data_IF_024896633803
#
_entry.id   IF_024896633803
#
_cell.length_a   1.000
_cell.length_b   1.000
_cell.length_c   1.000
_cell.angle_alpha   90.00
_cell.angle_beta   90.00
_cell.angle_gamma   90.00
#
_symmetry.space_group_name_H-M   'P 1'
#
loop_
_entity.id
_entity.type
_entity.pdbx_description
1 polymer ?
#
# COMPACT_ATOMS: atom_id res chain seq x y z
N UNK A 1 -16.54 -17.25 20.53
CA UNK A 1 -17.12 -16.62 19.39
C UNK A 1 -15.88 -16.70 17.71
N UNK A 2 -15.98 -17.40 16.97
CA UNK A 2 -14.90 -17.59 16.06
C UNK A 2 -15.43 -16.47 14.99
N UNK A 3 -14.21 -15.50 15.14
CA UNK A 3 -13.74 -14.14 14.45
C UNK A 3 -13.48 -14.71 12.99
N UNK A 4 -14.60 -14.60 11.97
CA UNK A 4 -14.20 -14.64 10.88
C UNK A 4 -13.37 -13.76 10.25
N UNK A 5 -12.02 -14.19 10.16
CA UNK A 5 -11.17 -13.09 9.12
C UNK A 5 -11.76 -13.05 7.37
N UNK A 6 -11.81 -11.79 7.17
CA UNK A 6 -12.37 -10.85 5.87
C UNK A 6 -11.15 -10.53 4.94
N UNK A 7 -10.51 -11.86 4.76
CA UNK A 7 -8.98 -11.26 3.91
C UNK A 7 -9.34 -10.55 2.20
N UNK A 8 -9.39 -9.04 2.10
CA UNK A 8 -9.48 -8.45 0.35
C UNK A 8 -8.07 -9.04 0.01
N UNK A 9 -7.53 -10.04 -0.99
CA UNK A 9 -6.26 -10.18 -1.43
C UNK A 9 -7.16 -9.51 -3.04
N UNK A 10 -6.43 -8.00 -3.32
CA UNK A 10 -6.42 -7.10 -4.30
C UNK A 10 -5.56 -8.10 -5.12
N UNK A 11 -5.61 -9.32 -5.83
CA UNK A 11 -5.15 -10.05 -6.83
C UNK A 11 -5.06 -8.69 -7.83
N UNK A 12 -3.94 -8.30 -8.50
CA UNK A 12 -3.55 -8.08 -9.84
C UNK A 12 -4.24 -9.09 -10.55
N UNK A 13 -5.26 -8.93 -11.31
CA UNK A 13 -5.70 -10.39 -12.21
C UNK A 13 -4.68 -9.82 -13.85
N UNK A 14 -4.12 -10.72 -13.89
CA UNK A 14 -3.69 -10.93 -15.46
C UNK A 14 -5.03 -11.07 -16.15
N UNK A 15 -5.13 -10.21 -17.24
CA UNK A 15 -6.42 -10.46 -18.28
C UNK A 15 -5.76 -12.02 -18.90
N UNK A 16 -7.03 -12.56 -19.28
CA UNK A 16 -7.19 -13.52 -19.93
C UNK A 16 -7.08 -13.39 -21.30
N UNK A 17 -6.05 -13.06 -22.04
CA UNK A 17 -6.09 -12.72 -23.70
C UNK A 17 -7.02 -13.50 -24.57
N UNK A 18 -7.83 -12.72 -24.84
CA UNK A 18 -8.93 -13.70 -25.99
C UNK A 18 -8.13 -13.49 -27.52
N UNK A 19 -7.99 -14.84 -27.30
CA UNK A 19 -6.90 -15.00 -28.76
C UNK A 19 -8.39 -15.32 -29.67
N UNK A 20 -8.48 -14.23 -30.66
CA UNK A 20 -9.28 -14.89 -31.67
C UNK A 20 -9.54 -16.07 -32.48
N UNK A 21 -10.84 -16.38 -32.78
CA UNK A 21 -10.87 -17.77 -32.63
C UNK A 21 -11.41 -17.76 -34.30
N UNK A 22 -10.34 -18.38 -35.31
CA UNK A 22 -10.41 -18.84 -36.55
C UNK A 22 -11.43 -20.23 -37.32
N UNK A 23 -12.30 -19.98 -37.74
CA UNK A 23 -12.83 -20.69 -38.42
C UNK A 23 -11.78 -22.30 -38.97
N UNK A 24 -11.90 -23.37 -38.56
CA UNK A 24 -11.20 -24.76 -39.00
C UNK A 24 -12.21 -25.55 -39.78
N UNK A 25 -11.26 -25.39 -40.88
CA UNK A 25 -12.13 -26.58 -41.78
C UNK A 25 -11.74 -28.07 -41.67
N UNK A 26 -13.02 -28.68 -41.27
CA UNK A 26 -12.83 -30.34 -40.75
C UNK A 26 -12.52 -30.46 -39.44
N UNK A 27 -12.71 -29.00 -38.53
CA UNK A 27 -11.89 -29.25 -37.33
C UNK A 27 -12.51 -30.74 -36.30
N UNK A 28 -12.10 -31.06 -35.21
CA UNK A 28 -12.57 -31.84 -33.99
C UNK A 28 -13.10 -31.54 -32.90
N UNK A 29 -13.23 -29.88 -32.88
CA UNK A 29 -13.63 -29.45 -31.80
C UNK A 29 -12.89 -28.79 -30.73
N UNK A 30 -13.41 -28.60 -29.75
CA UNK A 30 -12.07 -27.78 -29.04
C UNK A 30 -12.66 -27.48 -27.27
N UNK A 31 -11.97 -27.51 -26.35
CA UNK A 31 -12.67 -26.76 -25.17
C UNK A 31 -12.77 -24.92 -24.89
N UNK A 32 -14.39 -24.88 -24.95
CA UNK A 32 -14.71 -23.05 -24.36
C UNK A 32 -13.88 -22.69 -22.70
N UNK A 33 -13.07 -21.91 -22.44
CA UNK A 33 -12.74 -21.46 -21.13
C UNK A 33 -13.19 -20.80 -20.35
N UNK A 34 -14.12 -20.51 -20.20
CA UNK A 34 -15.11 -19.58 -19.12
C UNK A 34 -13.94 -18.71 -17.46
N UNK A 35 -14.04 -17.71 -17.71
CA UNK A 35 -12.77 -17.29 -16.46
C UNK A 35 -13.33 -15.93 -16.16
N UNK A 36 -13.58 -15.41 -15.18
CA UNK A 36 -14.16 -13.99 -14.75
C UNK A 36 -13.72 -14.32 -13.31
N UNK A 37 -13.71 -13.06 -12.75
CA UNK A 37 -12.97 -12.79 -11.43
C UNK A 37 -14.51 -12.38 -10.57
N UNK A 38 -14.41 -13.33 -9.60
CA UNK A 38 -15.81 -12.96 -8.23
C UNK A 38 -15.57 -12.55 -7.71
N UNK A 39 -15.74 -11.06 -7.32
CA UNK A 39 -15.15 -9.99 -6.10
C UNK A 39 -16.27 -10.28 -5.23
N UNK A 40 -16.30 -10.31 -3.62
CA UNK A 40 -17.35 -9.93 -2.92
C UNK A 40 -17.38 -8.69 -2.57
N UNK A 41 -18.69 -7.99 -2.83
CA UNK A 41 -18.39 -6.23 -2.20
C UNK A 41 -19.36 -6.46 -0.80
N UNK A 42 -18.55 -5.93 0.29
CA UNK A 42 -19.16 -5.81 1.58
C UNK A 42 -19.52 -4.94 1.63
N UNK A 43 -21.41 -5.06 1.68
CA UNK A 43 -22.05 -4.18 1.81
C UNK A 43 -22.07 -2.98 3.30
N UNK A 44 -21.69 -1.96 3.04
CA UNK A 44 -21.45 -1.08 4.44
C UNK A 44 -20.01 -0.90 4.84
N UNK A 45 -18.93 -1.21 4.50
CA UNK A 45 -17.69 -0.96 3.90
C UNK A 45 -17.17 0.50 3.89
N UNK A 46 -16.73 1.44 4.69
CA UNK A 46 -16.44 3.06 4.33
C UNK A 46 -15.33 2.77 3.62
N UNK A 47 -14.32 2.14 3.44
CA UNK A 47 -13.37 2.06 2.77
C UNK A 47 -13.18 1.99 1.10
N UNK A 48 -11.93 2.59 0.44
CA UNK A 48 -11.62 2.57 -0.54
C UNK A 48 -10.39 1.83 -0.62
N UNK A 49 -9.57 1.25 -1.47
CA UNK A 49 -8.49 0.76 -1.50
C UNK A 49 -7.91 1.05 -3.09
N UNK A 50 -6.37 1.63 -2.99
CA UNK A 50 -5.59 1.70 -4.13
C UNK A 50 -4.30 1.52 -4.29
N UNK A 51 -4.17 0.41 -4.84
CA UNK A 51 -2.59 0.02 -5.26
C UNK A 51 -2.08 0.61 -5.98
N UNK A 52 -0.96 1.03 -6.06
CA UNK A 52 0.05 1.84 -7.10
C UNK A 52 0.28 0.75 -8.24
N UNK A 53 0.56 1.83 -9.31
CA UNK A 53 1.11 1.08 -10.47
C UNK A 53 2.40 0.72 -10.26
N UNK A 54 2.45 -0.21 -11.43
CA UNK A 54 3.64 -0.69 -11.77
C UNK A 54 4.39 0.77 -11.91
N UNK A 55 5.92 0.25 -11.54
CA UNK A 55 6.96 1.39 -11.50
C UNK A 55 8.03 1.41 -12.75
N UNK A 56 7.79 2.42 -13.95
CA UNK A 56 8.63 2.44 -14.97
C UNK A 56 10.28 3.45 -14.68
N UNK A 57 10.99 3.06 -15.54
CA UNK A 57 12.22 4.37 -15.89
C UNK A 57 13.11 4.05 -14.61
N UNK A 58 13.17 2.74 -14.10
CA UNK A 58 13.94 2.49 -13.51
C UNK A 58 15.60 1.82 -14.19
N UNK A 59 15.61 1.54 -15.73
CA UNK A 59 16.57 0.98 -16.39
C UNK A 59 18.19 2.52 -16.28
N UNK A 60 18.97 1.55 -15.98
CA UNK A 60 20.03 1.98 -15.76
C UNK A 60 21.31 1.21 -16.12
N UNK A 61 22.44 1.96 -17.38
CA UNK A 61 23.80 1.57 -17.39
C UNK A 61 24.43 0.75 -16.35
N UNK A 62 25.20 -0.15 -16.25
CA UNK A 62 25.84 -0.74 -15.40
C UNK A 62 27.37 -0.96 -15.59
N UNK A 63 28.63 -0.64 -15.47
CA UNK A 63 29.51 -1.71 -15.84
C UNK A 63 29.77 -2.87 -15.15
N UNK A 64 30.82 -3.87 -16.35
CA UNK A 64 31.34 -5.14 -15.44
C UNK A 64 31.98 -4.87 -14.43
N UNK A 65 31.59 -5.92 -13.10
CA UNK A 65 32.63 -6.19 -11.98
C UNK A 65 31.37 -4.82 -10.69
N UNK A 66 30.54 -3.92 -11.02
CA UNK A 66 29.94 -3.95 -10.36
C UNK A 66 28.99 -4.57 -9.88
N UNK A 67 28.83 -4.45 -8.03
CA UNK A 67 27.94 -5.23 -7.38
C UNK A 67 26.72 -4.41 -6.32
N UNK A 68 26.85 -3.17 -6.61
CA UNK A 68 25.69 -2.34 -6.07
C UNK A 68 25.47 -0.95 -7.61
N UNK A 69 23.99 -0.61 -7.44
CA UNK A 69 23.56 0.28 -7.89
C UNK A 69 22.54 1.20 -7.62
N UNK A 70 22.56 2.52 -7.32
CA UNK A 70 21.76 3.40 -6.86
C UNK A 70 21.15 4.16 -7.79
N UNK A 71 19.58 4.45 -7.84
CA UNK A 71 18.78 4.58 -8.56
C UNK A 71 17.67 6.06 -8.30
N UNK A 72 17.81 6.89 -8.03
CA UNK A 72 17.23 8.23 -7.33
C UNK A 72 15.78 8.03 -8.35
N UNK A 73 14.61 7.75 -7.29
CA UNK A 73 13.05 7.90 -8.14
C UNK A 73 12.56 9.43 -8.68
N UNK A 74 12.60 9.36 -9.84
CA UNK A 74 12.36 10.48 -10.69
C UNK A 74 11.08 10.99 -10.57
N UNK A 75 10.21 10.43 -9.73
CA UNK A 75 9.22 11.11 -9.06
C UNK A 75 8.58 10.54 -7.72
N UNK A 76 7.32 10.97 -7.03
CA UNK A 76 6.62 10.24 -6.16
C UNK A 76 5.93 8.59 -6.78
N UNK A 77 6.79 7.74 -6.12
CA UNK A 77 5.79 6.34 -6.26
C UNK A 77 5.03 5.91 -5.37
N UNK A 78 3.58 5.75 -5.54
CA UNK A 78 2.58 5.20 -4.68
C UNK A 78 2.68 4.13 -4.59
N UNK A 79 2.02 3.57 -3.33
CA UNK A 79 2.50 2.00 -3.19
C UNK A 79 1.17 1.26 -2.87
N UNK A 80 0.50 1.78 -1.78
CA UNK A 80 -0.95 1.48 -0.86
C UNK A 80 -1.60 2.90 -0.84
N UNK A 81 -2.79 3.22 -1.17
CA UNK A 81 -3.32 4.20 -0.22
C UNK A 81 -5.26 3.64 0.15
N UNK A 82 -5.29 3.98 0.86
CA UNK A 82 -6.91 3.83 1.81
C UNK A 82 -7.47 4.80 2.60
N UNK A 83 -8.84 5.17 1.73
CA UNK A 83 -9.37 6.48 2.45
C UNK A 83 -10.88 6.04 2.39
N UNK A 84 -11.20 7.25 3.27
CA UNK A 84 -13.27 6.96 3.09
C UNK A 84 -13.34 7.38 1.95
N UNK A 85 -14.53 5.99 1.45
CA UNK A 85 -15.15 5.93 0.32
C UNK A 85 -15.94 7.18 -0.57
N UNK A 86 -16.12 7.97 0.64
CA UNK A 86 -17.19 9.36 0.08
C UNK A 86 -16.51 10.40 1.34
N UNK A 87 -16.96 11.70 0.73
CA UNK A 87 -16.29 12.91 1.64
C UNK A 87 -17.62 13.36 2.71
N UNK A 88 -17.70 12.00 3.24
CA UNK A 88 -18.60 12.16 4.01
C UNK A 88 -18.16 10.96 5.39
N UNK A 89 -18.59 11.46 6.87
CA UNK A 89 -17.89 10.64 7.87
C UNK A 89 -18.78 9.61 8.02
N UNK A 90 -18.09 8.34 8.45
CA UNK A 90 -18.77 7.22 8.30
C UNK A 90 -19.15 7.01 10.41
N UNK A 91 -20.22 5.80 10.33
CA UNK A 91 -20.33 5.39 10.96
C UNK A 91 -19.78 4.40 11.94
N UNK A 92 -19.18 4.00 13.11
CA UNK A 92 -19.02 2.82 13.65
C UNK A 92 -19.33 1.28 13.27
N UNK A 93 -18.36 0.49 13.03
CA UNK A 93 -18.94 -0.65 12.79
C UNK A 93 -18.35 -1.49 12.66
N UNK A 94 -18.44 -2.85 13.21
CA UNK A 94 -17.63 -4.34 13.43
C UNK A 94 -17.06 -4.63 12.01
N UNK A 95 -15.91 -4.96 12.23
CA UNK A 95 -15.34 -5.82 10.53
C UNK A 95 -14.87 -4.88 9.68
N UNK A 96 -14.47 -3.23 10.04
CA UNK A 96 -14.16 -2.47 9.51
C UNK A 96 -12.56 -1.93 9.64
N UNK A 97 -12.04 -2.40 10.88
CA UNK A 97 -10.91 -1.77 10.90
C UNK A 97 -9.79 -2.51 9.99
N UNK A 98 -9.05 -1.60 9.29
CA UNK A 98 -8.14 -1.84 8.65
C UNK A 98 -6.39 -2.87 8.96
N UNK A 99 -6.17 -3.20 8.39
CA UNK A 99 -5.08 -3.82 9.04
C UNK A 99 -4.23 -4.01 7.85
N UNK A 100 -2.75 -3.74 7.49
CA UNK A 100 -1.94 -3.87 6.29
C UNK A 100 -1.21 -4.62 6.75
N UNK A 101 -0.42 -5.54 5.37
CA UNK A 101 0.45 -6.72 5.92
C UNK A 101 1.23 -6.37 4.30
N UNK A 102 3.02 -6.26 4.74
CA UNK A 102 3.60 -6.13 4.08
C UNK A 102 4.62 -6.88 3.89
N UNK A 103 4.68 -8.22 3.94
CA UNK A 103 5.18 -9.24 4.58
C UNK A 103 6.13 -9.12 5.22
N UNK A 104 7.33 -9.64 5.14
CA UNK A 104 8.80 -8.72 5.64
C UNK A 104 9.63 -8.27 5.17
N UNK A 105 8.90 -7.50 4.25
CA UNK A 105 9.69 -6.37 3.09
C UNK A 105 9.55 -4.68 3.83
N UNK A 106 8.78 -4.82 4.81
CA UNK A 106 9.22 -3.52 5.44
C UNK A 106 9.39 -3.17 7.42
N UNK A 107 10.63 -2.71 7.47
CA UNK A 107 10.70 -2.58 8.69
C UNK A 107 10.21 -1.51 9.20
N UNK A 108 9.01 -1.57 10.08
CA UNK A 108 8.29 -1.02 10.63
C UNK A 108 8.76 -0.23 12.01
N UNK A 109 9.89 -0.82 12.87
CA UNK A 109 10.75 -0.09 13.67
C UNK A 109 11.54 0.16 13.95
N UNK A 110 12.44 0.26 12.66
CA UNK A 110 13.43 1.63 12.11
C UNK A 110 12.86 2.50 11.60
N UNK A 111 11.99 2.93 11.99
CA UNK A 111 11.63 4.28 11.19
C UNK A 111 11.39 5.57 11.67
N UNK A 112 11.49 6.57 10.94
CA UNK A 112 11.72 8.02 11.52
C UNK A 112 10.69 8.74 11.22
N UNK A 113 10.27 9.95 11.76
CA UNK A 113 9.34 10.79 10.81
C UNK A 113 8.28 9.90 9.30
N UNK A 114 7.87 8.80 10.09
CA UNK A 114 7.04 8.36 9.18
C UNK A 114 8.00 7.56 7.69
N UNK A 115 9.54 7.48 7.76
CA UNK A 115 10.12 6.81 6.93
C UNK A 115 10.30 5.85 7.61
N UNK A 116 10.07 4.49 6.58
CA UNK A 116 10.76 3.38 7.06
C UNK A 116 11.30 2.42 5.84
N UNK A 117 12.08 1.29 6.77
CA UNK A 117 12.75 0.52 5.26
C UNK A 117 12.18 -0.06 4.59
N UNK A 118 11.89 -0.02 3.23
CA UNK A 118 11.77 -1.07 2.61
C UNK A 118 13.20 -1.98 1.66
N UNK A 119 12.68 -3.21 2.38
CA UNK A 119 13.52 -4.30 1.65
C UNK A 119 12.86 -5.24 0.40
N UNK A 120 13.11 -5.47 -0.73
CA UNK A 120 12.62 -6.70 -1.54
C UNK A 120 13.80 -7.13 -1.90
N UNK A 121 13.42 -8.67 -2.73
CA UNK A 121 14.10 -9.78 -3.23
C UNK A 121 14.33 -8.98 -4.91
N UNK A 122 15.57 -8.83 -5.21
CA UNK A 122 15.52 -8.39 -7.08
C UNK A 122 15.62 -9.71 -7.72
N UNK A 123 14.29 -9.80 -8.54
CA UNK A 123 14.80 -11.36 -9.47
C UNK A 123 15.16 -11.26 -10.65
N UNK A 124 15.42 -12.35 -11.37
CA UNK A 124 15.65 -12.22 -12.65
C UNK A 124 14.51 -12.74 -13.83
N UNK A 125 14.62 -12.54 -15.22
CA UNK A 125 13.77 -13.69 -15.81
C UNK A 125 12.98 -14.47 -15.70
N UNK A 126 13.76 -15.59 -15.04
CA UNK A 126 13.71 -16.61 -14.30
C UNK A 126 13.05 -16.86 -12.78
N UNK A 127 12.77 -15.81 -12.89
CA UNK A 127 12.20 -15.84 -10.99
C UNK A 127 13.58 -15.89 -10.24
N UNK A 128 14.52 -16.51 -10.45
CA UNK A 128 15.70 -16.43 -9.35
C UNK A 128 16.02 -15.44 -9.36
N UNK A 129 16.15 -15.64 -7.72
CA UNK A 129 17.16 -14.00 -6.72
C UNK A 129 18.58 -13.73 -7.39
N UNK A 130 18.84 -12.40 -7.54
CA UNK A 130 19.85 -11.99 -8.00
C UNK A 130 20.54 -11.20 -7.09
N UNK A 131 19.64 -10.16 -6.21
CA UNK A 131 20.07 -9.23 -5.37
C UNK A 131 18.94 -8.97 -4.18
N UNK A 132 18.85 -7.25 -3.87
CA UNK A 132 18.29 -7.24 -2.99
C UNK A 132 18.43 -5.38 -3.16
N UNK A 133 16.65 -5.14 -3.13
CA UNK A 133 16.27 -3.55 -3.16
C UNK A 133 16.27 -2.96 -2.14
N UNK A 134 17.12 -2.34 -1.87
CA UNK A 134 16.19 -1.20 -0.29
C UNK A 134 16.46 -0.14 -0.61
N UNK A 135 15.01 0.81 0.15
CA UNK A 135 14.79 2.40 -0.49
C UNK A 135 13.84 2.11 0.71
N UNK A 136 13.80 4.22 1.31
CA UNK A 136 12.97 4.31 2.37
C UNK A 136 11.24 4.73 1.55
N UNK A 137 10.67 4.19 2.23
CA UNK A 137 9.20 4.36 2.19
C UNK A 137 8.77 5.14 3.06
N UNK A 138 7.88 5.98 2.55
CA UNK A 138 7.18 6.81 3.49
C UNK A 138 5.36 6.21 3.49
N UNK A 139 5.28 6.73 5.21
CA UNK A 139 4.12 6.20 5.41
C UNK A 139 3.31 7.25 6.26
N UNK A 140 1.74 7.00 6.49
CA UNK A 140 1.10 8.42 7.27
C UNK A 140 -0.44 7.76 7.39
N UNK A 141 -0.73 8.14 8.37
CA UNK A 141 -2.50 8.41 8.19
C UNK A 141 -3.21 9.49 8.83
N UNK A 142 -4.29 9.76 8.53
CA UNK A 142 -5.25 11.11 8.94
C UNK A 142 -6.16 10.53 9.54
N UNK A 143 -7.06 11.18 10.44
CA UNK A 143 -8.27 10.61 11.24
C UNK A 143 -8.95 12.39 11.55
N UNK A 144 -10.20 12.24 11.28
CA UNK A 144 -10.72 13.25 11.49
C UNK A 144 -11.99 12.40 12.49
N UNK A 145 -12.24 12.73 13.80
CA UNK A 145 -13.64 11.85 14.78
C UNK A 145 -14.25 13.54 15.22
N UNK A 146 -15.69 13.06 15.24
CA UNK A 146 -16.40 14.33 16.11
C UNK A 146 -17.70 13.53 16.73
N UNK A 147 -17.79 14.50 17.76
CA UNK A 147 -19.13 13.15 18.56
C UNK A 147 -19.06 12.26 19.43
N UNK A 148 -17.30 12.21 19.91
CA UNK A 148 -17.00 11.20 20.52
C UNK A 148 -17.07 11.93 22.80
N UNK A 149 -17.46 10.09 22.79
CA UNK A 149 -17.91 10.40 24.40
C UNK A 149 -16.97 11.31 25.66
N UNK A 150 -15.78 10.76 24.62
CA UNK A 150 -14.28 11.08 25.78
C UNK A 150 -14.19 12.98 25.72
N UNK A 151 -14.68 13.43 25.01
CA UNK A 151 -14.24 15.19 23.85
C UNK A 151 -12.92 14.88 23.08
N UNK A 152 -13.01 14.03 22.43
CA UNK A 152 -11.83 13.24 21.72
C UNK A 152 -12.24 13.82 20.08
N UNK A 153 -13.30 14.89 20.24
CA UNK A 153 -13.13 15.35 18.67
C UNK A 153 -11.94 16.33 18.37
N UNK A 154 -11.69 16.23 16.93
CA UNK A 154 -10.69 16.80 16.02
C UNK A 154 -9.84 16.16 14.97
N UNK A 155 -9.18 16.88 14.09
CA UNK A 155 -8.14 15.79 13.30
C UNK A 155 -6.81 15.77 13.82
N UNK A 156 -6.27 14.54 13.48
CA UNK A 156 -5.34 13.89 13.84
C UNK A 156 -4.14 13.17 12.74
N UNK A 157 -3.06 13.18 13.34
CA UNK A 157 -2.05 11.78 12.78
C UNK A 157 -2.60 10.50 13.61
N UNK A 158 -2.55 9.56 12.83
CA UNK A 158 -2.56 7.99 13.12
C UNK A 158 -1.49 7.41 13.77
N UNK A 159 -1.58 6.74 14.75
CA UNK A 159 -0.57 6.04 15.50
C UNK A 159 -1.57 4.43 15.71
N UNK A 160 -0.47 3.68 15.27
CA UNK A 160 -1.36 2.19 15.43
C UNK A 160 -0.02 0.79 15.91
N UNK A 161 0.53 1.35 16.92
CA UNK A 161 1.44 0.27 17.75
C UNK A 161 0.67 -0.62 18.03
N UNK A 162 -0.36 -1.25 18.82
CA UNK A 162 -1.22 -2.44 18.84
C UNK A 162 -2.08 -3.29 17.76
N UNK A 163 -2.08 -4.10 17.40
CA UNK A 163 -2.65 -4.82 16.84
C UNK A 163 -4.09 -4.60 16.83
N UNK A 164 -5.08 -4.08 15.97
CA UNK A 164 -6.29 -3.92 16.01
C UNK A 164 -6.72 -2.79 16.19
N UNK A 165 -5.63 -1.73 16.32
CA UNK A 165 -5.79 -0.17 15.87
C UNK A 165 -5.57 0.25 14.33
N UNK A 166 -6.55 1.01 13.97
CA UNK A 166 -6.78 1.09 12.44
C UNK A 166 -5.07 1.28 11.57
N UNK A 167 -4.99 1.24 10.64
CA UNK A 167 -3.91 0.92 9.92
C UNK A 167 -2.90 0.13 10.98
N UNK A 168 -2.55 -0.77 11.44
CA UNK A 168 -2.01 -1.28 11.86
C UNK A 168 -1.26 -2.50 10.83
N UNK A 169 0.34 -2.67 11.02
CA UNK A 169 0.93 -3.37 9.79
C UNK A 169 1.26 -2.18 8.83
N UNK A 170 1.13 -1.01 8.84
CA UNK A 170 0.83 0.20 8.08
C UNK A 170 2.09 1.21 8.28
N UNK A 171 1.95 1.33 9.93
CA UNK A 171 2.22 2.46 10.65
C UNK A 171 3.09 2.07 11.15
N UNK A 172 4.47 3.43 11.82
CA UNK A 172 5.63 2.80 12.51
C UNK A 172 4.93 2.51 13.78
N UNK A 173 6.01 1.51 14.51
CA UNK A 173 5.88 1.09 16.04
C UNK A 173 6.13 1.63 17.12
N UNK A 174 6.94 2.60 16.39
CA UNK A 174 7.24 3.50 17.75
C UNK A 174 7.58 5.07 17.42
N UNK A 175 7.97 6.20 18.70
CA UNK A 175 7.90 7.35 18.49
C UNK A 175 8.82 7.83 16.66
N UNK A 176 7.70 8.69 16.60
CA UNK A 176 7.96 9.90 15.16
C UNK A 176 7.90 9.11 14.05
N UNK A 177 6.19 8.73 14.14
CA UNK A 177 5.37 8.38 13.18
C UNK A 177 5.66 8.59 11.79
N UNK A 178 5.56 10.09 12.22
CA UNK A 178 5.53 11.18 10.91
C UNK A 178 3.66 12.22 11.07
N UNK A 179 3.67 13.46 10.15
CA UNK A 179 2.17 14.00 10.34
C UNK A 179 1.50 13.35 9.08
N UNK A 180 0.56 12.97 9.35
CA UNK A 180 -0.45 12.54 7.74
C UNK A 180 -0.13 13.69 6.61
N UNK A 181 0.17 15.04 7.17
CA UNK A 181 0.66 15.62 5.71
C UNK A 181 1.87 15.28 4.62
N UNK A 182 2.55 14.54 5.14
CA UNK A 182 3.58 14.00 4.58
C UNK A 182 3.57 12.55 3.70
N UNK A 183 2.23 12.13 3.62
CA UNK A 183 1.77 11.41 2.89
C UNK A 183 0.56 11.87 1.82
N UNK A 184 0.30 12.80 1.97
CA UNK A 184 -0.72 13.73 0.97
C UNK A 184 -0.22 13.67 -0.81
N UNK A 185 1.01 13.98 -1.04
CA UNK A 185 1.33 14.35 -2.17
C UNK A 185 1.31 12.62 -3.07
N UNK A 186 0.80 11.70 -2.31
CA UNK A 186 0.82 10.43 -3.02
C UNK A 186 -0.46 10.15 -3.43
N UNK A 187 -0.55 9.23 -5.06
CA UNK A 187 -1.63 9.65 -5.75
C UNK A 187 -1.96 10.46 -6.34
N UNK A 188 -1.09 11.26 -6.62
CA UNK A 188 -1.22 12.66 -7.21
C UNK A 188 -2.37 14.00 -6.17
N UNK A 189 -2.19 13.33 -5.61
CA UNK A 189 -3.32 14.14 -4.05
C UNK A 189 -4.55 13.52 -3.56
N UNK A 190 -4.67 12.33 -4.32
CA UNK A 190 -5.96 11.78 -4.56
C UNK A 190 -6.21 10.90 -2.80
N UNK A 191 -5.22 10.80 -1.85
CA UNK A 191 -5.50 9.86 -1.06
C UNK A 191 -6.17 10.29 -0.03
N UNK A 192 -6.43 11.95 0.27
CA UNK A 192 -7.13 12.50 1.29
C UNK A 192 -8.28 13.38 0.63
N UNK A 193 -8.76 13.53 -0.97
CA UNK A 193 -9.97 13.94 -1.41
C UNK A 193 -11.30 14.04 -0.81
N UNK A 194 -11.14 12.64 0.07
CA UNK A 194 -12.65 12.33 0.36
C UNK A 194 -12.61 12.34 2.00
N UNK A 195 -11.63 12.51 2.27
CA UNK A 195 -11.04 13.42 4.09
C UNK A 195 -12.24 14.73 4.17
N UNK A 196 -12.60 14.48 4.94
CA UNK A 196 -13.89 15.44 6.18
C UNK A 196 -13.04 15.89 7.22
N UNK A 197 -12.80 17.34 7.92
CA UNK A 197 -12.78 17.55 8.85
C UNK A 197 -13.70 17.12 9.93
N UNK A 198 -14.79 17.55 9.53
CA UNK A 198 -15.81 17.49 9.90
C UNK A 198 -16.47 18.71 10.72
N UNK A 199 -15.95 20.02 10.07
CA UNK A 199 -16.14 21.38 10.83
C UNK A 199 -14.88 21.35 12.36
N UNK A 200 -14.06 20.68 12.33
CA UNK A 200 -12.75 20.54 12.90
C UNK A 200 -11.61 21.26 12.12
N UNK A 201 -10.79 21.90 13.36
CA UNK A 201 -9.57 22.25 12.59
C UNK A 201 -8.81 21.16 12.10
N UNK A 202 -8.12 21.26 11.10
CA UNK A 202 -7.09 20.80 10.50
C UNK A 202 -5.67 20.92 11.72
N UNK A 203 -5.33 19.81 12.21
CA UNK A 203 -4.24 19.91 12.92
C UNK A 203 -3.60 18.13 12.97
N UNK A 204 -2.55 18.11 12.32
CA UNK A 204 -1.87 16.54 12.20
C UNK A 204 -0.68 16.69 12.86
N UNK A 205 -0.11 17.51 13.70
CA UNK A 205 0.45 17.58 14.85
C UNK A 205 0.20 16.90 15.81
N UNK A 206 -1.15 16.43 16.29
CA UNK A 206 -1.45 15.94 17.40
C UNK A 206 -1.44 14.23 16.79
N UNK A 207 -1.62 13.20 17.34
CA UNK A 207 -1.62 11.67 17.01
C UNK A 207 -2.17 10.99 17.46
N UNK A 208 -2.79 10.40 17.32
CA UNK A 208 -4.55 9.36 18.06
C UNK A 208 -3.94 7.68 17.41
N UNK A 209 -4.71 6.87 18.27
CA UNK A 209 -4.88 5.66 18.13
C UNK A 209 -6.34 5.38 17.99
N UNK A 210 -7.08 4.26 16.79
CA UNK A 210 -8.42 4.27 16.89
C UNK A 210 -8.90 2.90 16.23
N UNK A 211 -10.08 2.38 16.77
CA UNK A 211 -10.36 1.32 16.39
C UNK A 211 -11.59 1.37 16.06
N UNK A 212 -11.84 2.62 15.53
CA UNK A 212 -13.82 3.24 14.81
C UNK A 212 -14.65 2.59 15.53
N UNK A 213 -15.17 2.36 16.62
CA UNK A 213 -15.90 1.82 17.71
C UNK A 213 -16.96 2.62 18.63
N UNK A 214 -16.54 3.86 18.98
CA UNK A 214 -17.06 5.06 19.91
C UNK A 214 -18.82 5.39 19.01
N UNK A 215 -19.67 4.43 19.58
CA UNK A 215 -20.81 4.80 19.20
C UNK A 215 -21.42 6.16 19.09
N UNK A 216 -21.01 7.14 19.81
CA UNK A 216 -21.53 8.75 19.76
C UNK A 216 -21.13 9.20 18.51
N UNK A 217 -19.96 8.75 18.14
CA UNK A 217 -18.43 9.13 17.25
C UNK A 217 -19.17 8.91 15.79
N UNK A 218 -18.98 9.70 14.44
CA UNK A 218 -18.05 9.62 13.28
C UNK A 218 -16.74 10.11 12.64
N UNK A 219 -16.58 8.95 12.46
CA UNK A 219 -15.11 9.31 11.49
C UNK A 219 -15.08 9.81 10.09
N UNK A 220 -13.38 10.06 9.12
CA UNK A 220 -12.90 9.88 8.16
C UNK A 220 -11.95 9.64 8.77
N UNK A 221 -10.98 9.31 7.20
CA UNK A 221 -9.83 8.83 7.38
C UNK A 221 -9.22 8.44 6.10
N UNK A 222 -7.74 8.28 6.15
CA UNK A 222 -6.91 7.94 5.07
C UNK A 222 -5.61 7.36 5.83
N UNK A 223 -5.15 6.70 4.82
CA UNK A 223 -3.25 6.27 4.70
C UNK A 223 -3.01 6.27 3.23
N UNK A 224 -1.46 6.40 3.43
CA UNK A 224 -0.65 6.01 2.16
C UNK A 224 0.67 5.08 2.52
N UNK A 225 1.01 4.82 1.56
CA UNK A 225 2.66 4.56 1.61
C UNK A 225 3.12 4.97 0.28
N UNK A 226 4.08 5.19 0.06
CA UNK A 226 5.27 5.73 -0.95
C UNK A 226 6.81 5.82 -0.95
N UNK A 227 6.88 5.93 -1.74
CA UNK A 227 8.50 6.37 -2.03
C UNK A 227 8.45 7.76 -2.51
N UNK A 228 9.78 8.63 -1.95
CA UNK A 228 9.51 10.13 -2.28
C UNK A 228 9.98 10.39 -3.77
N UNK A 229 9.90 11.27 -4.52
CA UNK A 229 10.84 11.40 -5.08
C UNK A 229 12.26 11.42 -4.45
N UNK A 230 12.99 11.50 -5.46
CA UNK A 230 14.78 11.74 -4.93
C UNK A 230 15.04 10.83 -4.09
N UNK A 231 14.26 9.96 -3.43
CA UNK A 231 14.77 8.72 -2.88
C UNK A 231 15.45 7.83 -3.13
N UNK A 232 16.26 7.40 -2.68
CA UNK A 232 17.29 6.15 -3.57
C UNK A 232 16.78 4.89 -3.21
N UNK A 233 16.91 4.62 -4.74
CA UNK A 233 16.58 3.04 -4.96
C UNK A 233 17.74 2.39 -4.77
N UNK A 234 18.31 1.22 -4.28
CA UNK A 234 19.64 0.69 -4.19
C UNK A 234 19.47 -0.04 -4.43
N UNK A 235 20.13 -1.17 -5.81
CA UNK A 235 20.20 -2.23 -6.07
C UNK A 235 21.42 -2.98 -5.34
N UNK A 236 21.35 -4.10 -4.78
CA UNK A 236 22.86 -4.78 -4.29
C UNK A 236 23.09 -6.07 -5.05
N UNK A 237 23.38 -6.75 -5.91
CA UNK A 237 23.37 -7.83 -7.05
C UNK A 237 24.43 -8.87 -5.74
N UNK A 238 23.80 -10.03 -5.70
CA UNK A 238 24.57 -11.25 -4.92
C UNK A 238 26.19 -11.48 -5.57
N UNK A 239 25.88 -11.44 -6.93
CA UNK A 239 27.55 -11.17 -7.28
C UNK A 239 27.49 -10.26 -8.14
N UNK A 240 28.76 -9.73 -8.96
CA UNK A 240 28.90 -8.89 -9.44
C UNK A 240 28.87 -9.08 -10.93
N UNK A 241 28.30 -7.96 -11.81
CA UNK A 241 28.11 -8.18 -13.14
C UNK A 241 29.29 -8.46 -13.80
N UNK A 242 28.82 -9.87 -14.82
CA UNK A 242 30.01 -10.57 -14.88
C UNK A 242 30.02 -10.56 -16.53
N UNK A 243 29.33 -9.85 -17.33
CA UNK A 243 29.48 -9.81 -18.77
C UNK A 243 28.60 -8.88 -19.52
N UNK A 244 28.44 -8.25 -20.13
CA UNK A 244 28.00 -7.13 -20.99
C UNK A 244 26.35 -7.01 -21.43
N UNK A 245 26.09 -8.48 -21.33
CA UNK A 245 24.39 -8.98 -21.57
C UNK A 245 23.94 -7.88 -20.30
N UNK A 246 22.63 -7.43 -21.03
CA UNK A 246 21.31 -6.74 -20.15
C UNK A 246 20.94 -7.59 -19.05
N UNK A 247 21.15 -7.30 -17.55
CA UNK A 247 20.09 -7.89 -16.75
C UNK A 247 18.67 -7.50 -16.54
N UNK A 248 17.66 -8.12 -17.02
CA UNK A 248 16.16 -7.91 -16.89
C UNK A 248 15.83 -8.45 -15.22
N UNK A 249 15.59 -7.18 -14.87
CA UNK A 249 15.25 -7.54 -13.14
C UNK A 249 14.03 -6.84 -12.74
N UNK A 250 13.19 -7.79 -11.63
CA UNK A 250 12.02 -7.25 -11.25
C UNK A 250 12.07 -7.43 -9.38
N UNK A 251 11.17 -6.38 -8.83
CA UNK A 251 11.38 -6.77 -7.51
C UNK A 251 9.50 -6.40 -7.24
N UNK A 252 9.38 -7.27 -6.37
CA UNK A 252 7.75 -7.49 -6.30
C UNK A 252 7.38 -7.24 -4.66
N UNK A 253 6.64 -6.22 -4.63
CA UNK A 253 6.42 -5.84 -2.98
C UNK A 253 4.90 -6.55 -2.76
N UNK A 254 4.79 -7.47 -1.96
CA UNK A 254 3.46 -7.98 -1.23
C UNK A 254 2.64 -6.96 -0.38
N UNK A 255 0.96 -7.14 -0.62
CA UNK A 255 0.80 -5.86 -0.02
C UNK A 255 -0.82 -6.73 0.40
N UNK A 256 -1.04 -6.90 1.60
CA UNK A 256 -2.23 -7.57 1.79
C UNK A 256 -2.84 -6.15 2.81
N UNK A 257 -4.54 -5.93 2.48
CA UNK A 257 -5.23 -5.57 3.51
C UNK A 257 -6.44 -6.10 4.08
N UNK A 258 -6.53 -6.25 5.35
CA UNK A 258 -7.19 -7.20 5.85
C UNK A 258 -8.18 -6.33 6.75
N UNK A 259 -9.45 -6.77 7.09
CA UNK A 259 -10.43 -6.21 8.38
C UNK A 259 -10.88 -6.97 9.52
N UNK A 260 -11.21 -6.12 10.68
CA UNK A 260 -11.39 -6.61 11.94
C UNK A 260 -12.74 -5.40 12.30
#
# INVERSE_FOLDING_TARGET
MKKTLIALVVAASAAVSGSAIAWTANGNGGTVDFGGTLTPEVEGNPWEVKIGSAVSGLDINIQQGVDSVTIPAKENISLLGIRTRTNEAFRPQSGIIPQIDYGDSVDLRSGEWGKVVLTLPVLNSDSQKIGTLQTSMQVGGGLSIKGSDNNADGVYSLSAEKWGYAFHGGLPLRQNIGGANNITKYFDGEVNRNFTTQGQPENFERFKSTVFNDGGASYSAFYASGIAQQEDIRITLESPVSSNAPITWKASMPITVSYR
#
